data_IF_750839391817
#
_entry.id   IF_750839391817
#
_cell.length_a   1.000
_cell.length_b   1.000
_cell.length_c   1.000
_cell.angle_alpha   90.00
_cell.angle_beta   90.00
_cell.angle_gamma   90.00
#
_symmetry.space_group_name_H-M   'P 1'
#
loop_
_entity.id
_entity.type
_entity.pdbx_description
1 polymer ?
#
# COMPACT_ATOMS: atom_id res chain seq x y z
N UNK A 1 -12.67 5.65 -9.24
CA UNK A 1 -11.42 5.08 -8.38
C UNK A 1 -10.40 4.62 -8.93
N UNK A 2 -9.65 5.40 -8.85
CA UNK A 2 -8.03 4.28 -9.79
C UNK A 2 -7.22 4.45 -8.76
N UNK A 3 -5.95 3.18 -8.70
CA UNK A 3 -5.14 2.86 -7.79
C UNK A 3 -3.85 4.56 -8.59
N UNK A 4 -3.22 4.80 -8.15
CA UNK A 4 -1.84 6.00 -8.33
C UNK A 4 -1.03 5.21 -8.60
N UNK A 5 -0.01 5.46 -9.89
CA UNK A 5 1.48 4.76 -9.64
C UNK A 5 1.49 4.71 -9.04
N UNK A 6 2.22 5.46 -8.18
CA UNK A 6 3.41 5.34 -7.02
C UNK A 6 2.32 4.30 -5.88
N UNK A 7 1.35 3.93 -6.10
CA UNK A 7 0.90 3.09 -4.93
C UNK A 7 0.72 1.88 -5.69
N UNK A 8 1.15 1.71 -6.98
CA UNK A 8 0.72 0.26 -7.43
C UNK A 8 2.67 -0.21 -7.42
N UNK A 9 3.73 0.96 -8.02
CA UNK A 9 4.88 0.92 -7.43
C UNK A 9 5.53 -0.27 -6.15
N UNK A 10 4.60 1.06 -5.48
CA UNK A 10 4.65 0.68 -3.42
C UNK A 10 3.96 -0.78 -3.39
N UNK A 11 2.99 -0.99 -3.77
CA UNK A 11 2.62 -2.55 -3.74
C UNK A 11 3.44 -3.62 -3.90
N UNK A 12 3.84 -3.33 -5.45
CA UNK A 12 5.22 -4.57 -6.17
C UNK A 12 6.09 -4.35 -5.61
N UNK A 13 6.55 -3.52 -4.46
CA UNK A 13 8.05 -3.50 -4.28
C UNK A 13 7.82 -4.05 -2.67
N UNK A 14 6.65 -3.93 -1.93
CA UNK A 14 7.03 -4.48 -0.86
C UNK A 14 6.46 -6.20 -1.01
N UNK A 15 5.60 -6.43 -2.14
CA UNK A 15 5.59 -7.90 -2.81
C UNK A 15 6.61 -8.46 -2.78
N UNK A 16 7.49 -7.83 -3.38
CA UNK A 16 8.94 -8.78 -3.74
C UNK A 16 9.91 -8.63 -2.70
N UNK A 17 9.43 -7.99 -1.30
CA UNK A 17 10.49 -8.06 -0.37
C UNK A 17 9.84 -8.98 0.58
N UNK A 18 8.31 -9.08 0.27
CA UNK A 18 8.04 -10.46 0.79
C UNK A 18 7.98 -11.46 0.73
N UNK A 19 8.97 -11.83 -0.38
CA UNK A 19 8.99 -12.70 -1.02
C UNK A 19 10.52 -13.38 -0.31
N UNK A 20 11.51 -12.21 -0.21
CA UNK A 20 13.02 -12.58 0.57
C UNK A 20 12.74 -13.84 1.66
N UNK A 21 13.81 -14.15 1.84
CA UNK A 21 14.13 -14.81 2.93
C UNK A 21 14.40 -14.04 4.22
N UNK A 22 13.82 -14.66 5.16
CA UNK A 22 13.68 -13.90 6.79
C UNK A 22 15.51 -13.46 6.50
N UNK A 23 15.95 -11.90 6.92
CA UNK A 23 16.58 -10.99 7.43
C UNK A 23 17.54 -10.80 6.02
N UNK A 24 17.37 -11.31 4.70
CA UNK A 24 17.82 -10.79 3.20
C UNK A 24 17.08 -9.48 3.14
N UNK A 25 17.71 -8.42 2.75
CA UNK A 25 17.77 -7.23 2.22
C UNK A 25 17.36 -7.04 0.50
N UNK A 26 16.54 -5.92 0.96
CA UNK A 26 16.38 -5.87 -0.70
C UNK A 26 17.30 -4.16 -1.41
N UNK A 27 17.83 -4.31 -1.78
CA UNK A 27 18.30 -3.16 -2.81
C UNK A 27 17.30 -2.42 -3.55
N UNK A 28 18.06 -0.95 -3.22
CA UNK A 28 16.43 -0.27 -4.73
C UNK A 28 16.85 -0.79 -5.73
N UNK A 29 18.58 -1.20 -6.56
CA UNK A 29 19.07 -1.72 -7.47
C UNK A 29 17.83 -2.91 -7.84
N UNK A 30 17.86 -4.21 -7.25
CA UNK A 30 17.28 -5.39 -6.89
C UNK A 30 15.87 -4.90 -7.18
N UNK A 31 15.19 -3.95 -6.51
CA UNK A 31 14.11 -4.32 -6.17
C UNK A 31 13.18 -3.32 -7.69
N UNK A 32 14.12 -2.52 -8.24
CA UNK A 32 13.81 -1.87 -9.41
C UNK A 32 14.09 -2.62 -10.55
N UNK A 33 15.08 -3.36 -10.68
CA UNK A 33 15.20 -4.30 -11.80
C UNK A 33 14.30 -5.23 -11.83
N UNK A 34 13.83 -5.94 -10.52
CA UNK A 34 12.85 -7.13 -10.62
C UNK A 34 11.27 -6.79 -10.69
N UNK A 35 11.17 -5.73 -10.15
CA UNK A 35 9.63 -4.66 -10.34
C UNK A 35 9.21 -4.14 -11.56
N UNK A 36 10.52 -3.84 -11.93
CA UNK A 36 10.63 -2.57 -13.30
C UNK A 36 9.53 -1.57 -12.89
N UNK A 37 10.36 -0.74 -11.96
CA UNK A 37 10.21 0.25 -10.97
C UNK A 37 11.10 1.28 -11.18
N UNK A 38 10.89 2.50 -11.89
CA UNK A 38 12.53 3.59 -11.93
C UNK A 38 13.05 3.98 -10.62
N UNK A 39 13.60 3.54 -10.69
CA UNK A 39 14.58 4.08 -9.78
C UNK A 39 14.48 5.57 -8.39
N UNK A 40 14.26 6.22 -9.29
CA UNK A 40 13.64 7.50 -8.62
C UNK A 40 12.41 7.69 -7.93
N UNK A 41 11.71 6.87 -8.56
CA UNK A 41 10.29 6.97 -7.97
C UNK A 41 10.61 5.78 -6.26
N UNK A 42 11.52 4.65 -6.69
CA UNK A 42 10.73 3.79 -5.86
C UNK A 42 12.18 4.30 -4.27
N UNK A 43 12.86 5.13 -4.95
CA UNK A 43 13.47 5.74 -3.29
C UNK A 43 12.76 6.34 -2.34
N UNK A 44 11.85 7.24 -3.18
CA UNK A 44 10.61 7.62 -2.26
C UNK A 44 9.81 6.99 -1.66
N UNK A 45 9.46 6.07 -2.61
CA UNK A 45 8.48 5.05 -2.00
C UNK A 45 9.03 4.23 -0.97
N UNK A 46 10.18 3.95 -1.16
CA UNK A 46 10.61 2.98 0.28
C UNK A 46 10.66 3.81 1.08
N UNK A 47 11.07 5.16 1.38
CA UNK A 47 11.72 6.07 2.30
C UNK A 47 10.18 6.24 3.01
N UNK A 48 8.92 6.49 2.04
CA UNK A 48 7.84 7.01 2.82
C UNK A 48 7.64 5.78 3.41
N UNK A 49 6.78 4.26 2.76
CA UNK A 49 6.86 3.16 3.53
C UNK A 49 7.70 3.05 4.54
N UNK A 50 9.16 3.10 4.99
CA UNK A 50 9.79 3.30 6.02
C UNK A 50 9.50 4.25 7.09
N UNK A 51 8.65 5.30 6.61
CA UNK A 51 8.46 6.11 7.45
C UNK A 51 7.01 5.79 8.35
N UNK A 52 6.50 5.26 7.18
CA UNK A 52 4.69 4.66 7.90
C UNK A 52 5.45 3.23 8.50
N UNK A 53 6.33 2.99 8.92
CA UNK A 53 6.59 1.90 9.92
C UNK A 53 6.18 0.32 9.24
N UNK A 54 6.23 0.41 7.83
CA UNK A 54 6.54 -0.82 7.60
C UNK A 54 7.63 -1.63 6.80
N UNK A 55 8.39 -0.55 6.78
CA UNK A 55 9.53 -1.43 6.15
C UNK A 55 10.57 -0.67 7.21
N UNK A 56 11.72 -1.37 7.87
CA UNK A 56 13.20 -0.60 8.17
C UNK A 56 14.28 -0.55 6.72
N UNK A 57 14.97 0.54 6.76
CA UNK A 57 15.98 0.49 5.69
C UNK A 57 17.12 0.38 7.07
N UNK A 58 18.42 0.06 6.05
CA UNK A 58 19.61 -0.70 6.71
C UNK A 58 20.74 0.45 6.01
N UNK A 59 21.87 1.14 6.07
CA UNK A 59 22.72 1.61 5.47
C UNK A 59 24.11 0.79 5.05
N UNK A 60 24.52 1.52 4.48
CA UNK A 60 25.91 0.88 3.90
C UNK A 60 25.61 0.14 2.61
N UNK A 61 26.97 -0.56 2.67
CA UNK A 61 27.52 -0.88 0.95
C UNK A 61 26.17 -2.36 0.80
N UNK A 62 26.12 -2.99 2.22
CA UNK A 62 25.10 -4.11 2.34
C UNK A 62 23.91 -4.08 2.78
N UNK A 63 23.05 -2.36 2.55
CA UNK A 63 22.40 -2.13 3.14
C UNK A 63 21.38 -2.51 1.98
N UNK A 64 20.07 -1.73 2.63
CA UNK A 64 18.75 -2.47 2.08
C UNK A 64 17.58 -2.09 2.77
N UNK A 65 16.79 -2.46 2.29
CA UNK A 65 15.38 -2.47 3.53
C UNK A 65 14.70 -3.89 3.15
N UNK A 66 13.81 -4.22 4.78
CA UNK A 66 12.99 -5.42 4.33
C UNK A 66 11.75 -4.93 5.82
N UNK A 67 10.89 -6.07 5.32
CA UNK A 67 9.40 -5.55 6.35
C UNK A 67 9.92 -5.52 7.83
N UNK A 68 9.28 -4.70 8.18
CA UNK A 68 9.34 -4.03 9.96
C UNK A 68 8.48 -5.26 10.61
N UNK A 69 7.38 -5.74 9.73
CA UNK A 69 6.34 -6.48 10.83
C UNK A 69 6.35 -7.42 9.86
N UNK A 70 5.79 -8.81 10.05
CA UNK A 70 5.57 -10.22 9.30
C UNK A 70 4.54 -9.83 8.31
N UNK A 71 4.79 -10.43 7.21
CA UNK A 71 4.05 -9.62 5.53
C UNK A 71 2.48 -10.37 5.88
N UNK A 72 2.26 -11.40 6.57
CA UNK A 72 0.86 -11.88 7.14
C UNK A 72 0.40 -10.45 7.76
N UNK A 73 0.89 -9.27 8.12
CA UNK A 73 0.56 -8.69 9.00
C UNK A 73 0.25 -6.82 8.62
N UNK A 74 0.59 -7.34 6.98
CA UNK A 74 0.92 -5.61 6.59
C UNK A 74 -0.34 -5.65 5.10
N UNK A 75 -0.93 -5.04 5.33
CA UNK A 75 -2.52 -4.93 4.56
C UNK A 75 -1.96 -4.32 3.02
N UNK A 76 -2.51 -4.60 1.87
CA UNK A 76 -2.84 -3.46 0.78
C UNK A 76 -3.13 -2.16 1.20
N UNK A 77 -4.94 -1.97 1.95
CA UNK A 77 -5.24 -0.78 2.14
C UNK A 77 -4.06 0.17 2.97
N UNK A 78 -3.33 -0.58 3.99
CA UNK A 78 -1.82 -0.10 4.66
C UNK A 78 -1.03 0.86 3.88
N UNK A 79 -0.32 -0.19 2.89
CA UNK A 79 0.27 0.55 1.61
C UNK A 79 -0.41 1.43 0.65
N UNK A 80 -1.48 1.79 0.37
CA UNK A 80 -2.17 2.74 -0.12
C UNK A 80 -2.30 3.75 0.59
N UNK A 81 -2.88 3.52 1.90
CA UNK A 81 -3.21 5.01 2.34
C UNK A 81 -1.84 5.63 2.94
N UNK A 82 -0.46 4.85 3.26
CA UNK A 82 0.46 5.77 3.51
C UNK A 82 1.14 6.45 2.31
N UNK A 83 1.42 5.75 0.74
CA UNK A 83 1.09 6.23 -0.25
C UNK A 83 0.27 7.70 -0.58
N UNK A 84 -0.76 7.74 -0.58
CA UNK A 84 -1.79 8.02 -1.33
C UNK A 84 -2.83 8.98 -0.34
N UNK A 85 -2.57 8.50 0.85
CA UNK A 85 -3.65 9.16 2.04
C UNK A 85 -4.59 8.30 2.25
N UNK A 86 -5.74 8.89 3.25
CA UNK A 86 -6.65 8.09 3.20
C UNK A 86 -7.81 7.84 2.28
N UNK A 87 -8.11 6.21 1.79
CA UNK A 87 -8.58 5.91 0.42
C UNK A 87 -10.39 7.11 0.44
N UNK A 88 -10.51 7.81 -0.79
CA UNK A 88 -11.59 8.38 -0.75
C UNK A 88 -12.49 7.82 -2.21
N UNK A 89 -13.38 7.44 -2.48
CA UNK A 89 -14.24 7.15 -3.37
C UNK A 89 -14.75 7.95 -4.08
N UNK A 90 -15.26 8.87 -3.70
CA UNK A 90 -15.94 10.53 -4.21
C UNK A 90 -15.93 11.73 -2.95
N UNK A 91 -16.36 12.92 -3.28
CA UNK A 91 -16.39 14.57 -3.03
C UNK A 91 -17.10 14.24 -1.50
N UNK A 92 -18.22 13.15 -1.42
CA UNK A 92 -18.93 12.91 -0.51
C UNK A 92 -18.42 12.41 1.03
N UNK A 93 -17.48 11.67 0.57
CA UNK A 93 -16.38 10.91 1.27
C UNK A 93 -15.00 11.67 1.72
N UNK A 94 -14.65 12.92 0.92
CA UNK A 94 -13.72 13.85 0.98
C UNK A 94 -13.88 14.65 2.23
N UNK A 95 -14.67 14.88 2.67
CA UNK A 95 -14.87 15.88 3.80
C UNK A 95 -14.68 17.35 3.68
N UNK A 96 -14.15 17.54 1.96
CA UNK A 96 -14.36 18.87 1.30
C UNK A 96 -15.38 18.79 0.53
N UNK A 97 -16.44 17.95 0.40
CA UNK A 97 -17.63 18.50 -0.18
C UNK A 97 -18.59 19.02 0.63
N UNK A 98 -18.54 19.69 1.75
CA UNK A 98 -19.71 19.97 2.59
C UNK A 98 -20.06 20.80 1.72
N UNK A 99 -21.81 20.77 1.55
CA UNK A 99 -22.72 21.54 0.68
C UNK A 99 -22.44 21.72 -0.69
N UNK A 100 -21.99 20.50 -1.49
CA UNK A 100 -22.23 20.24 -2.80
C UNK A 100 -23.35 19.05 -2.97
N UNK A 101 -23.49 18.39 -2.49
CA UNK A 101 -24.75 17.77 -2.31
C UNK A 101 -26.34 18.09 -1.83
N UNK A 102 -27.34 18.47 -2.66
CA UNK A 102 -28.44 19.07 -1.71
C UNK A 102 -29.06 18.16 -1.78
N UNK A 103 -28.90 17.55 -0.75
CA UNK A 103 -29.49 16.30 0.27
C UNK A 103 -31.36 16.33 0.68
N UNK A 104 -31.73 17.90 0.50
CA UNK A 104 -32.94 17.95 0.86
C UNK A 104 -33.98 17.08 0.63
N UNK A 105 -34.01 16.66 -0.53
CA UNK A 105 -35.43 15.53 -0.63
C UNK A 105 -34.76 13.94 -0.12
N UNK A 106 -33.56 14.09 -0.19
CA UNK A 106 -33.25 12.16 0.23
C UNK A 106 -32.33 12.33 1.74
N UNK A 107 -32.48 13.24 2.67
CA UNK A 107 -31.81 13.17 3.94
C UNK A 107 -30.41 13.16 4.25
N UNK A 108 -29.36 13.06 2.83
CA UNK A 108 -28.33 12.79 3.12
C UNK A 108 -27.95 11.08 3.03
N UNK A 109 -29.13 10.27 1.96
CA UNK A 109 -28.64 8.84 1.23
C UNK A 109 -28.11 8.84 0.50
N UNK A 110 -27.72 10.06 -0.37
CA UNK A 110 -26.41 9.91 -1.56
C UNK A 110 -25.51 9.98 -0.79
N UNK A 111 -25.12 10.76 0.26
CA UNK A 111 -23.88 10.94 1.12
C UNK A 111 -23.67 9.42 1.66
N UNK A 112 -24.35 8.86 2.11
CA UNK A 112 -24.39 7.71 2.74
C UNK A 112 -24.36 6.52 1.80
N UNK A 113 -24.61 6.38 0.82
CA UNK A 113 -24.50 5.65 -0.12
C UNK A 113 -22.99 5.48 -0.40
N UNK A 114 -22.42 6.46 -0.98
CA UNK A 114 -20.68 6.80 -0.64
C UNK A 114 -19.73 6.40 0.16
N UNK A 115 -20.53 6.86 1.28
CA UNK A 115 -19.94 6.08 2.41
C UNK A 115 -19.79 4.83 2.80
N UNK A 116 -21.05 4.01 2.71
CA UNK A 116 -21.13 3.09 2.42
C UNK A 116 -20.09 1.75 1.73
N UNK A 117 -20.13 1.95 0.21
CA UNK A 117 -19.12 2.04 -0.59
C UNK A 117 -17.79 1.78 -0.51
N UNK A 118 -17.62 2.91 -0.04
CA UNK A 118 -16.08 3.24 1.01
C UNK A 118 -15.18 2.21 1.42
N UNK A 119 -16.64 2.24 2.55
CA UNK A 119 -16.48 1.19 3.61
C UNK A 119 -16.19 -0.25 2.85
N UNK A 120 -16.78 -0.89 2.01
CA UNK A 120 -16.95 -2.22 1.69
C UNK A 120 -15.35 -2.39 0.79
N UNK A 121 -14.90 -1.11 -0.10
CA UNK A 121 -13.30 -1.15 -0.35
C UNK A 121 -12.21 -1.11 0.36
N UNK A 122 -12.24 -0.22 1.43
CA UNK A 122 -11.18 -0.34 2.71
C UNK A 122 -11.88 -2.21 3.37
N UNK A 123 -12.90 -1.97 3.51
CA UNK A 123 -12.51 -3.33 4.57
C UNK A 123 -11.88 -4.51 3.52
N UNK A 124 -12.50 -4.32 2.22
CA UNK A 124 -11.31 -5.66 0.96
C UNK A 124 -10.23 -5.46 1.49
N UNK A 125 -10.14 -4.40 1.34
CA UNK A 125 -8.32 -4.08 1.00
C UNK A 125 -7.77 -4.47 2.14
N UNK A 126 -8.35 -4.18 2.81
CA UNK A 126 -7.88 -4.53 4.92
C UNK A 126 -7.55 -6.01 5.14
N UNK A 127 -8.05 -6.45 4.02
CA UNK A 127 -7.88 -8.49 4.77
C UNK A 127 -7.17 -8.93 3.60
N UNK A 128 -6.49 -8.31 2.56
CA UNK A 128 -5.08 -8.57 2.09
C UNK A 128 -4.06 -8.25 2.46
N UNK A 129 -3.31 -9.41 2.80
CA UNK A 129 -1.85 -8.91 2.82
C UNK A 129 -1.23 -9.72 2.48
N UNK A 130 0.15 -9.35 2.55
CA UNK A 130 1.58 -9.85 1.60
C UNK A 130 1.48 -11.53 2.44
N UNK A 131 1.09 -11.93 3.32
CA UNK A 131 1.83 -13.36 3.52
C UNK A 131 1.18 -14.55 2.76
N UNK A 132 0.27 -14.13 1.83
CA UNK A 132 -0.08 -15.07 0.45
C UNK A 132 1.54 -15.15 -0.36
N UNK A 133 2.27 -14.03 -0.73
CA UNK A 133 3.48 -14.10 -1.60
C UNK A 133 4.52 -14.71 -0.68
N UNK A 134 4.77 -14.31 0.57
CA UNK A 134 6.02 -15.07 1.45
C UNK A 134 5.34 -16.48 1.32
N UNK A 135 5.00 -17.08 1.22
CA UNK A 135 4.39 -18.54 1.50
C UNK A 135 5.01 -19.52 0.14
N UNK A 136 4.58 -18.60 -0.82
CA UNK A 136 5.02 -19.47 -2.22
C UNK A 136 6.78 -18.95 -2.58
N UNK A 137 6.95 -17.81 -1.85
CA UNK A 137 9.04 -17.91 -1.90
C UNK A 137 9.42 -18.81 -1.36
N UNK A 138 8.62 -19.66 -0.17
CA UNK A 138 9.60 -20.52 1.14
C UNK A 138 9.52 -21.92 0.17
N UNK A 139 8.15 -22.23 -0.91
CA UNK A 139 7.72 -23.40 -1.52
C UNK A 139 8.87 -23.82 -2.73
N UNK A 140 9.61 -22.30 -3.30
CA UNK A 140 10.48 -22.35 -4.09
C UNK A 140 12.03 -22.02 -3.59
N UNK A 141 12.36 -22.35 -2.40
CA UNK A 141 13.17 -22.55 -2.08
C UNK A 141 13.54 -23.91 -1.21
N UNK A 142 12.56 -24.92 -1.68
CA UNK A 142 13.68 -26.20 -1.48
C UNK A 142 13.66 -26.89 -2.54
#
# INVERSE_FOLDING_TARGET
MKLSRKSDYALRAVRHLSTLPKDQLGSINTISEAERVPREFLAKILKDLTRGGVLKSFQGVTGGYKLAKPAKDVSFLNIIEIIDGPLRVSLATDGKAKGFYNDSKNEGAFEKFWKDQEKVIKNSLSRQHFGRFALRGRRNSN
#
